data_IF_961124745997
#
_entry.id   IF_961124745997
#
_cell.length_a   1.000
_cell.length_b   1.000
_cell.length_c   1.000
_cell.angle_alpha   90.00
_cell.angle_beta   90.00
_cell.angle_gamma   90.00
#
_symmetry.space_group_name_H-M   'P 1'
#
loop_
_entity.id
_entity.type
_entity.pdbx_description
1 polymer ?
#
# COMPACT_ATOMS: atom_id res chain seq x y z
N UNK A 1 22.79 1.44 -3.11
CA UNK A 1 22.58 2.18 -1.66
C UNK A 1 24.21 1.97 -1.63
N UNK A 2 25.01 1.88 -1.49
CA UNK A 2 26.18 1.85 -0.74
C UNK A 2 27.63 1.96 -1.60
N UNK A 3 27.58 1.87 -3.05
CA UNK A 3 28.81 2.18 -4.47
C UNK A 3 29.13 2.91 -4.37
N UNK A 4 28.77 4.35 -3.50
CA UNK A 4 29.54 5.55 -3.45
C UNK A 4 30.18 5.58 -1.91
N UNK A 5 30.00 5.12 -0.93
CA UNK A 5 30.51 5.16 0.07
C UNK A 5 29.33 5.47 0.97
N UNK A 6 27.97 5.38 0.69
CA UNK A 6 27.44 5.67 1.92
C UNK A 6 27.09 4.83 3.08
N UNK A 7 27.34 4.72 4.37
CA UNK A 7 27.21 4.60 4.92
C UNK A 7 25.77 3.98 6.18
N UNK A 8 25.14 2.45 5.56
CA UNK A 8 24.27 1.70 6.29
C UNK A 8 24.32 1.64 7.69
N UNK A 9 23.30 1.82 8.70
CA UNK A 9 23.49 1.74 9.94
C UNK A 9 22.67 0.99 10.48
N UNK A 10 23.16 -0.11 12.06
CA UNK A 10 21.73 -1.25 12.62
C UNK A 10 20.32 -0.19 13.08
N UNK A 11 19.30 -0.64 12.35
CA UNK A 11 18.25 -0.09 12.12
C UNK A 11 17.84 0.86 11.14
N UNK A 12 18.50 1.23 10.22
CA UNK A 12 17.72 1.51 8.87
C UNK A 12 16.95 1.04 8.11
N UNK A 13 15.91 1.63 7.77
CA UNK A 13 15.09 0.48 7.16
C UNK A 13 15.52 1.21 5.18
N UNK A 14 15.01 0.08 4.44
CA UNK A 14 14.62 0.38 2.98
C UNK A 14 13.36 -0.04 2.22
N UNK A 15 12.55 0.84 2.11
CA UNK A 15 11.68 0.46 1.24
C UNK A 15 11.85 -0.03 -0.09
N UNK A 16 11.05 -1.18 -1.04
CA UNK A 16 11.27 -1.33 -2.14
C UNK A 16 10.40 -0.41 -2.86
N UNK A 17 9.72 0.84 -2.72
CA UNK A 17 9.01 1.17 -3.30
C UNK A 17 7.51 1.04 -3.67
N UNK A 18 6.38 1.53 -4.43
CA UNK A 18 5.21 1.17 -4.54
C UNK A 18 4.77 -0.12 -5.34
N UNK A 19 4.43 -1.30 -4.83
CA UNK A 19 4.65 -2.87 -5.55
C UNK A 19 3.28 -2.31 -6.43
N UNK A 20 3.42 -2.51 -7.81
CA UNK A 20 2.34 -2.77 -8.79
C UNK A 20 2.59 -3.56 -9.64
N UNK A 21 1.54 -4.88 -9.71
CA UNK A 21 1.66 -5.85 -10.77
C UNK A 21 1.21 -5.59 -12.12
N UNK A 22 0.83 -6.19 -13.36
CA UNK A 22 0.51 -6.11 -14.40
C UNK A 22 -1.13 -5.91 -14.74
N UNK A 23 -1.36 -6.26 -13.86
CA UNK A 23 -3.12 -6.07 -13.93
C UNK A 23 -3.51 -4.58 -13.04
N UNK A 24 -4.71 -4.12 -13.82
CA UNK A 24 -4.82 -3.13 -12.84
C UNK A 24 -5.72 -2.93 -11.53
N UNK A 25 -5.84 -4.47 -11.09
CA UNK A 25 -6.51 -4.45 -10.07
C UNK A 25 -5.02 -5.15 -9.17
N UNK A 26 -3.97 -5.15 -9.22
CA UNK A 26 -2.97 -5.54 -8.83
C UNK A 26 -1.66 -3.76 -8.51
N UNK A 27 -2.25 -2.35 -9.28
CA UNK A 27 -1.63 -1.24 -8.80
C UNK A 27 -1.54 -1.03 -7.29
N UNK A 28 -0.23 -0.80 -6.68
CA UNK A 28 0.09 -0.37 -5.49
C UNK A 28 -0.41 0.96 -4.85
N UNK A 29 -0.84 1.69 -5.38
CA UNK A 29 -1.72 3.13 -5.36
C UNK A 29 -2.81 3.78 -5.40
N UNK A 30 -3.47 4.58 -4.93
CA UNK A 30 -4.84 5.02 -5.35
C UNK A 30 -4.78 6.21 -6.48
N UNK A 31 -3.59 6.39 -7.16
CA UNK A 31 -2.96 7.29 -8.02
C UNK A 31 -3.34 6.16 -9.18
N UNK A 32 -2.68 5.06 -9.06
CA UNK A 32 -2.34 4.28 -10.25
C UNK A 32 -4.47 3.56 -10.54
N UNK A 33 -4.41 3.10 -9.16
CA UNK A 33 -5.92 2.62 -9.17
C UNK A 33 -6.99 3.39 -9.87
N UNK A 34 -7.08 4.59 -9.90
CA UNK A 34 -8.58 5.86 -9.76
C UNK A 34 -7.64 6.43 -11.04
N UNK A 35 -6.58 5.84 -11.93
CA UNK A 35 -6.16 6.64 -13.00
C UNK A 35 -6.10 8.20 -12.66
N UNK A 36 -4.51 8.82 -11.64
CA UNK A 36 -5.39 10.51 -11.46
C UNK A 36 -6.56 10.82 -11.12
N UNK A 37 -7.47 9.65 -10.45
CA UNK A 37 -9.09 10.20 -10.33
C UNK A 37 -10.26 10.36 -11.18
N UNK A 38 -9.83 10.04 -12.82
CA UNK A 38 -10.06 10.54 -13.86
C UNK A 38 -11.03 8.97 -13.54
N UNK A 39 -10.54 7.59 -12.91
CA UNK A 39 -11.64 6.35 -13.04
C UNK A 39 -11.80 6.14 -11.24
N UNK A 40 -13.04 6.28 -10.77
CA UNK A 40 -13.22 6.57 -9.55
C UNK A 40 -13.10 4.91 -9.45
N UNK A 41 -12.23 4.64 -7.97
CA UNK A 41 -13.04 2.99 -7.23
C UNK A 41 -14.15 2.97 -6.59
N UNK A 42 -15.28 1.64 -7.20
CA UNK A 42 -16.28 1.26 -6.45
C UNK A 42 -15.88 0.61 -5.51
N UNK A 43 -16.89 1.03 -4.01
CA UNK A 43 -16.26 0.18 -3.00
C UNK A 43 -17.42 -0.69 -2.66
N UNK A 44 -17.10 -2.16 -1.62
CA UNK A 44 -18.21 -2.91 -1.68
C UNK A 44 -19.34 -2.31 -0.81
N UNK A 45 -19.70 -1.16 -0.39
CA UNK A 45 -20.79 -0.49 0.34
C UNK A 45 -21.50 0.80 -0.64
N UNK A 46 -21.00 0.57 -2.02
CA UNK A 46 -21.58 1.34 -2.93
C UNK A 46 -20.94 2.56 -2.61
N UNK A 47 -20.15 3.24 -2.41
CA UNK A 47 -18.83 4.59 -2.35
C UNK A 47 -18.23 4.22 -3.07
N UNK A 48 -17.38 5.55 -3.19
CA UNK A 48 -16.54 6.15 -4.28
C UNK A 48 -15.34 6.29 -4.14
N UNK A 49 -14.36 6.04 -4.20
CA UNK A 49 -13.08 6.82 -4.27
C UNK A 49 -12.43 6.96 -5.20
N UNK A 50 -11.57 8.53 -5.02
CA UNK A 50 -10.37 8.52 -5.94
C UNK A 50 -9.40 8.61 -5.67
N UNK A 51 -9.20 9.60 -4.08
CA UNK A 51 -8.03 9.26 -3.17
C UNK A 51 -8.74 8.60 -1.65
N UNK A 52 -7.74 9.02 -0.98
CA UNK A 52 -8.02 8.35 0.82
C UNK A 52 -8.76 9.66 1.22
N UNK A 53 -9.95 9.56 1.87
CA UNK A 53 -10.50 10.53 2.65
C UNK A 53 -10.43 11.21 4.14
N UNK A 54 -10.83 11.61 4.40
CA UNK A 54 -11.35 11.42 6.16
C UNK A 54 -11.86 10.39 6.65
N UNK A 55 -11.38 10.20 8.28
CA UNK A 55 -11.81 8.68 8.60
C UNK A 55 -11.86 7.33 7.67
N UNK A 56 -11.39 7.66 6.74
CA UNK A 56 -11.17 6.29 5.67
C UNK A 56 -9.68 5.45 6.72
N UNK A 57 -9.55 4.09 6.51
CA UNK A 57 -8.93 3.51 7.34
C UNK A 57 -7.70 2.39 5.99
N UNK A 58 -6.85 2.62 6.19
CA UNK A 58 -6.19 1.99 5.01
C UNK A 58 -4.93 0.81 6.01
N UNK A 59 -5.30 -0.59 5.75
CA UNK A 59 -4.62 -1.83 6.56
C UNK A 59 -4.40 -2.86 5.19
N UNK A 60 -2.84 -2.79 5.20
CA UNK A 60 -1.89 -3.56 4.27
C UNK A 60 -1.78 -4.94 5.22
N UNK A 61 -1.90 -6.06 4.83
CA UNK A 61 -1.55 -7.50 4.72
C UNK A 61 -0.68 -8.08 3.44
N UNK A 62 0.66 -9.31 4.13
CA UNK A 62 1.27 -9.52 3.22
C UNK A 62 1.55 -11.48 4.18
N UNK A 63 1.49 -12.23 2.91
CA UNK A 63 1.92 -13.57 3.66
C UNK A 63 2.62 -14.16 2.67
N UNK A 64 3.23 -15.58 2.72
CA UNK A 64 3.50 -16.39 1.74
C UNK A 64 3.35 -17.49 1.93
N UNK A 65 2.72 -18.70 1.43
CA UNK A 65 2.16 -20.04 1.41
C UNK A 65 2.53 -21.02 0.87
N UNK A 66 2.81 -22.39 1.75
CA UNK A 66 3.50 -23.71 0.49
C UNK A 66 2.95 -24.47 1.51
N UNK A 67 2.42 -25.52 0.81
CA UNK A 67 1.67 -26.27 1.89
C UNK A 67 0.66 -26.68 2.73
N UNK A 68 -0.07 -25.27 2.54
CA UNK A 68 -0.79 -25.12 3.56
C UNK A 68 -0.57 -24.26 4.88
N UNK A 69 0.70 -24.60 4.72
CA UNK A 69 1.43 -23.52 6.01
C UNK A 69 1.62 -22.13 5.54
N UNK A 70 0.99 -21.35 6.01
CA UNK A 70 1.18 -19.94 5.93
C UNK A 70 1.93 -18.84 6.91
N UNK A 71 3.15 -17.97 6.60
CA UNK A 71 3.60 -17.40 7.46
C UNK A 71 3.22 -15.44 6.95
N UNK A 72 2.83 -14.59 7.73
CA UNK A 72 1.85 -13.65 7.58
C UNK A 72 3.06 -12.35 8.21
N UNK A 73 2.79 -11.03 7.93
CA UNK A 73 3.50 -9.94 8.31
C UNK A 73 2.74 -9.51 9.64
N UNK A 74 1.24 -9.84 9.86
CA UNK A 74 0.30 -9.18 10.30
C UNK A 74 -0.25 -8.20 9.50
N UNK A 75 -0.68 -6.68 10.10
CA UNK A 75 -1.32 -5.66 9.57
C UNK A 75 -0.28 -4.57 9.89
N UNK A 76 -0.06 -3.82 9.14
CA UNK A 76 -0.01 -2.17 8.75
C UNK A 76 -1.04 -1.59 9.13
N UNK A 77 -1.59 -0.88 9.52
CA UNK A 77 -2.77 -0.14 9.66
C UNK A 77 -2.50 1.74 9.98
N UNK A 78 -3.27 2.40 9.51
CA UNK A 78 -3.69 3.36 9.47
C UNK A 78 -4.70 4.39 8.94
N UNK A 79 -5.60 5.39 10.07
CA UNK A 79 -6.36 5.88 9.92
C UNK A 79 -6.09 6.94 9.95
N UNK A 80 -6.71 8.16 8.33
CA UNK A 80 -6.70 9.39 8.02
C UNK A 80 -7.24 10.09 9.00
N UNK A 81 -6.62 11.43 9.76
CA UNK A 81 -7.81 12.09 10.59
C UNK A 81 -7.92 13.27 9.69
N UNK A 82 -8.98 14.08 10.10
CA UNK A 82 -9.20 15.42 9.49
C UNK A 82 -7.80 16.21 9.63
N UNK A 83 -7.72 17.29 9.06
CA UNK A 83 -7.03 18.33 8.66
C UNK A 83 -7.32 19.25 10.15
N UNK A 84 -6.07 19.94 10.91
CA UNK A 84 -6.34 20.89 12.15
C UNK A 84 -6.77 22.55 11.08
#
# INVERSE_FOLDING_TARGET
HTVNGCNVKVGDMMASGTISGPAPDSYGSMLELTWKGTKPLKLKDGSERKFINDGDTVIMRGHAQKNGLRIGFGECSGKVMPSK
#
